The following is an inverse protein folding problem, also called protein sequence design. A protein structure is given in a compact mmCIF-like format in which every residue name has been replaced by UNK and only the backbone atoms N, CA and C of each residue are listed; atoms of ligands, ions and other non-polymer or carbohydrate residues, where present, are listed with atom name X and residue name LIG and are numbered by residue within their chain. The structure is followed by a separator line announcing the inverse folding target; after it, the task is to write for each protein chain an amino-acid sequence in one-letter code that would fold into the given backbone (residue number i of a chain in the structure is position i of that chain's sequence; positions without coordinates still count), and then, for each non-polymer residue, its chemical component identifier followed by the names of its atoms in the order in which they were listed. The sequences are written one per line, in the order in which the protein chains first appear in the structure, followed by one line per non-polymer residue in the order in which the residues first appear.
data_IF_525999674279
#
_entry.id   IF_525999674279
#
_cell.length_a   1.000
_cell.length_b   1.000
_cell.length_c   1.000
_cell.angle_alpha   90.00
_cell.angle_beta   90.00
_cell.angle_gamma   90.00
#
_symmetry.space_group_name_H-M   'P 1'
#
loop_
_entity.id
_entity.type
_entity.pdbx_description
1 polymer ?
#
# COMPACT_ATOMS: atom_id res chain seq x y z
N UNK A 1 26.64 8.57 -7.69
CA UNK A 1 26.22 7.25 -6.64
C UNK A 1 24.95 7.28 -6.56
N UNK A 2 24.15 6.21 -7.16
CA UNK A 2 22.65 6.09 -6.76
C UNK A 2 23.11 5.42 -5.42
N UNK A 3 21.90 6.15 -4.70
CA UNK A 3 21.89 5.21 -3.16
C UNK A 3 20.89 4.38 -3.59
N UNK A 4 20.87 3.18 -3.90
CA UNK A 4 19.71 2.14 -4.42
C UNK A 4 18.83 2.04 -3.09
N UNK A 5 17.76 2.80 -2.66
CA UNK A 5 17.27 2.46 -1.69
C UNK A 5 16.77 0.69 -1.35
N UNK A 6 16.66 -0.16 -0.38
CA UNK A 6 16.61 -1.22 -0.49
C UNK A 6 15.42 -1.42 -0.85
N UNK A 7 15.07 -3.04 -1.59
CA UNK A 7 14.18 -2.72 -2.80
C UNK A 7 12.98 -3.20 -1.98
N UNK A 8 11.60 -2.18 -2.16
CA UNK A 8 10.30 -2.21 -1.65
C UNK A 8 9.70 -3.67 -1.65
N UNK A 9 9.49 -4.55 -0.67
CA UNK A 9 9.13 -6.25 -0.38
C UNK A 9 7.87 -6.25 -0.07
N UNK A 10 7.38 -7.23 -0.68
CA UNK A 10 6.06 -7.36 0.39
C UNK A 10 5.97 -8.09 1.86
N UNK A 11 6.86 -8.46 1.73
CA UNK A 11 6.95 -8.80 3.41
C UNK A 11 7.72 -7.95 4.44
N UNK A 12 7.86 -6.59 3.56
CA UNK A 12 8.38 -5.44 4.72
C UNK A 12 7.22 -5.14 5.42
N UNK A 13 7.19 -4.09 6.36
CA UNK A 13 6.73 -3.63 7.58
C UNK A 13 5.68 -2.74 6.58
N UNK A 14 4.39 -2.11 7.05
CA UNK A 14 4.05 -0.76 5.80
C UNK A 14 5.23 0.56 6.45
N UNK A 15 5.62 0.33 6.93
CA UNK A 15 6.85 1.44 6.87
C UNK A 15 7.92 1.87 6.11
N UNK A 16 7.91 0.64 5.58
CA UNK A 16 8.69 0.92 4.15
C UNK A 16 8.27 1.25 3.05
N UNK A 17 6.89 1.57 2.98
CA UNK A 17 6.39 2.47 1.63
C UNK A 17 7.10 3.40 1.61
N UNK A 18 7.46 4.50 2.91
CA UNK A 18 7.61 5.75 3.05
C UNK A 18 6.85 6.61 2.21
N UNK A 19 5.45 6.56 2.95
CA UNK A 19 4.08 7.00 2.27
C UNK A 19 4.08 8.69 3.84
N UNK A 20 3.59 9.76 3.45
CA UNK A 20 3.24 10.42 4.58
C UNK A 20 2.11 9.72 5.94
N UNK A 21 2.37 9.76 7.12
CA UNK A 21 1.73 8.99 7.83
C UNK A 21 0.13 8.97 7.46
N UNK A 22 -0.24 10.26 7.50
CA UNK A 22 -1.92 10.58 6.53
C UNK A 22 -2.24 9.06 5.77
N UNK A 23 -1.12 8.48 4.76
CA UNK A 23 -1.43 7.44 3.95
C UNK A 23 -1.22 5.62 4.99
N UNK A 24 -0.42 5.66 5.91
CA UNK A 24 -0.16 4.55 6.40
C UNK A 24 -1.05 4.31 8.04
N UNK A 25 -1.57 5.60 8.32
CA UNK A 25 -2.49 5.13 9.43
C UNK A 25 -3.81 4.58 8.59
N UNK A 26 -4.01 5.24 8.49
CA UNK A 26 -5.67 4.62 7.45
C UNK A 26 -5.38 2.94 7.22
N UNK A 27 -4.66 2.80 6.24
CA UNK A 27 -4.06 1.57 6.20
C UNK A 27 -4.14 0.01 7.26
N UNK A 28 -3.16 1.14 8.34
CA UNK A 28 -3.20 0.36 9.22
C UNK A 28 -4.28 -0.01 10.31
N UNK A 29 -4.95 0.73 10.26
CA UNK A 29 -6.18 1.14 11.10
C UNK A 29 -7.34 0.18 10.80
N UNK A 30 -7.58 0.35 9.28
CA UNK A 30 -8.47 -0.46 8.62
C UNK A 30 -7.74 -2.33 8.45
N UNK A 31 -6.66 -2.94 8.43
CA UNK A 31 -5.68 -4.13 8.40
C UNK A 31 -6.29 -4.50 10.06
N UNK A 32 -5.57 -3.37 11.04
CA UNK A 32 -6.24 -3.64 12.70
C UNK A 32 -7.69 -4.42 12.46
N UNK A 33 -8.47 -4.00 12.06
CA UNK A 33 -10.00 -4.04 11.89
C UNK A 33 -10.26 -5.03 11.33
N UNK A 34 -9.54 -5.59 10.71
CA UNK A 34 -9.47 -7.04 10.15
C UNK A 34 -8.64 -8.31 10.99
N UNK A 35 -7.94 -7.77 11.93
CA UNK A 35 -7.31 -8.84 13.01
C UNK A 35 -5.95 -8.68 12.98
N UNK A 36 -5.67 -7.96 11.00
CA UNK A 36 -4.31 -8.05 11.25
C UNK A 36 -3.16 -7.30 12.10
N UNK A 37 -2.08 -7.60 12.78
CA UNK A 37 -1.37 -6.86 14.00
C UNK A 37 -0.21 -6.20 13.59
N UNK A 38 0.46 -6.72 12.24
CA UNK A 38 1.77 -6.41 12.14
C UNK A 38 1.36 -6.30 10.35
N UNK A 39 0.81 -5.68 9.80
CA UNK A 39 0.38 -4.60 8.63
C UNK A 39 1.62 -5.10 7.60
N UNK A 40 1.85 -5.82 6.92
CA UNK A 40 3.13 -5.43 5.53
C UNK A 40 2.32 -4.93 4.49
N UNK A 41 3.64 -4.70 3.49
CA UNK A 41 3.12 -3.93 2.03
C UNK A 41 2.10 -4.93 0.85
N UNK A 42 3.05 -6.23 1.60
CA UNK A 42 1.91 -7.49 0.92
C UNK A 42 0.53 -7.07 1.34
N UNK A 43 -0.12 -7.00 2.14
CA UNK A 43 -1.33 -6.81 2.90
C UNK A 43 -1.80 -5.81 2.10
N UNK A 44 -1.35 -4.51 1.70
CA UNK A 44 -1.59 -3.68 1.09
C UNK A 44 -2.03 -4.07 -0.39
N UNK A 45 -0.70 -4.85 -1.13
CA UNK A 45 -0.90 -5.78 -2.29
C UNK A 45 -2.49 -6.16 -2.60
N UNK A 46 -2.49 -7.17 -1.68
CA UNK A 46 -3.79 -7.78 -1.72
C UNK A 46 -4.87 -7.21 -1.63
N UNK A 47 -4.75 -6.07 -0.67
CA UNK A 47 -5.99 -4.67 -0.57
C UNK A 47 -6.16 -4.63 -2.18
N UNK A 48 -5.25 -4.34 -2.75
CA UNK A 48 -5.72 -3.47 -4.38
C UNK A 48 -6.10 -4.74 -5.14
N UNK A 49 -5.04 -6.33 -5.23
CA UNK A 49 -5.49 -7.22 -5.97
C UNK A 49 -7.11 -7.79 -5.87
N UNK A 50 -7.47 -7.16 -4.59
CA UNK A 50 -9.14 -7.80 -4.15
C UNK A 50 -9.97 -5.95 -4.58
N UNK A 51 -9.50 -5.06 -4.65
CA UNK A 51 -10.60 -3.93 -5.01
C UNK A 51 -10.93 -3.35 -3.85
N UNK A 52 -10.38 -3.79 -2.57
CA UNK A 52 -10.48 -3.51 -1.16
C UNK A 52 -10.21 -1.98 -0.52
N UNK A 53 -9.28 -1.50 -1.10
CA UNK A 53 -8.23 -0.12 -1.03
C UNK A 53 -9.51 0.91 -1.21
N UNK A 54 -10.38 0.67 -1.83
CA UNK A 54 -11.79 1.73 -1.73
C UNK A 54 -12.53 1.77 -0.30
N UNK A 55 -12.18 0.42 0.35
CA UNK A 55 -12.63 0.36 1.88
C UNK A 55 -12.30 1.03 2.82
N UNK A 56 -11.04 1.65 2.44
CA UNK A 56 -9.88 1.89 3.31
C UNK A 56 -10.45 3.53 3.99
N UNK A 57 -11.48 3.93 4.81
CA UNK A 57 -11.58 5.10 4.93
C UNK A 57 -10.52 5.95 5.69
N UNK A 58 -10.40 7.27 4.77
CA UNK A 58 -9.62 7.92 5.25
C UNK A 58 -8.37 8.07 4.30
N UNK A 59 -8.24 7.35 3.51
CA UNK A 59 -7.03 7.24 2.50
C UNK A 59 -7.27 8.47 1.69
N UNK A 60 -8.38 8.77 0.94
CA UNK A 60 -8.85 9.74 -0.13
C UNK A 60 -8.39 9.90 -1.64
N UNK A 61 -9.30 9.73 -2.73
CA UNK A 61 -8.07 9.37 -3.59
C UNK A 61 -6.83 9.74 -4.26
N UNK A 62 -6.37 11.02 -3.35
CA UNK A 62 -4.56 11.46 -3.92
C UNK A 62 -3.72 10.65 -3.01
N UNK A 63 -4.56 10.35 -1.47
CA UNK A 63 -3.83 9.32 -0.92
C UNK A 63 -3.70 7.96 -1.78
N UNK A 64 -4.75 7.79 -2.03
CA UNK A 64 -4.67 6.25 -3.14
C UNK A 64 -3.88 6.40 -4.10
N UNK A 65 -3.86 7.11 -4.72
CA UNK A 65 -3.26 7.23 -5.99
C UNK A 65 -1.35 7.57 -5.82
N UNK A 66 -1.28 8.25 -4.50
CA UNK A 66 0.44 8.53 -4.31
C UNK A 66 1.07 6.76 -3.90
N UNK A 67 -0.17 5.79 -3.28
CA UNK A 67 0.13 4.63 -2.81
C UNK A 67 0.19 3.81 -3.43
N UNK A 68 -0.08 3.87 -5.23
CA UNK A 68 -0.52 2.96 -6.19
C UNK A 68 0.48 3.62 -7.11
N UNK A 69 1.03 4.93 -7.30
CA UNK A 69 2.68 5.34 -7.47
C UNK A 69 3.51 4.68 -7.30
N UNK A 70 3.99 4.82 -5.40
CA UNK A 70 4.82 4.02 -5.01
C UNK A 70 4.84 2.57 -5.26
N UNK A 71 3.51 1.88 -5.18
CA UNK A 71 3.64 0.45 -5.32
C UNK A 71 4.00 -0.06 -6.75
N UNK A 72 3.76 0.91 -7.68
CA UNK A 72 3.81 0.47 -9.14
C UNK A 72 5.47 0.55 -9.63
N UNK A 73 5.92 1.74 -8.78
CA UNK A 73 7.62 2.10 -8.83
C UNK A 73 8.71 1.14 -8.66
N UNK A 74 8.06 0.16 -7.15
CA UNK A 74 8.68 -1.14 -6.62
C UNK A 74 8.39 -1.97 -7.41
N UNK A 75 7.32 -1.78 -8.60
CA UNK A 75 6.70 -3.16 -9.46
C UNK A 75 6.10 -4.34 -8.57
N UNK A 76 5.61 -3.92 -7.34
CA UNK A 76 4.82 -4.58 -6.66
C UNK A 76 3.51 -5.08 -7.67
N UNK A 77 2.90 -3.70 -8.56
CA UNK A 77 1.86 -4.31 -8.81
C UNK A 77 1.65 -3.34 -10.00
N UNK A 78 1.00 -3.84 -11.12
CA UNK A 78 0.60 -3.11 -12.55
C UNK A 78 -0.40 -2.19 -12.49
N UNK A 79 -0.55 -0.89 -12.86
CA UNK A 79 -1.62 0.32 -13.07
C UNK A 79 -2.74 -0.45 -14.01
N UNK A 80 -2.66 -1.50 -14.88
CA UNK A 80 -3.60 -2.18 -15.09
C UNK A 80 -4.59 -3.04 -14.41
N UNK A 81 -5.12 -2.51 -13.65
CA UNK A 81 -6.35 -3.55 -12.59
C UNK A 81 -7.72 -3.68 -13.12
N UNK A 82 -7.52 -3.05 -14.53
CA UNK A 82 -9.45 -3.52 -14.70
C UNK A 82 -9.75 -4.90 -14.80
N UNK A 83 -11.14 -5.05 -13.97
CA UNK A 83 -11.93 -5.74 -13.81
C UNK A 83 -13.02 -5.68 -14.61
N UNK A 84 -12.89 -6.73 -15.52
CA UNK A 84 -14.19 -7.06 -16.57
C UNK A 84 -14.93 -7.26 -15.77
#
# INVERSE_FOLDING_TARGET
MQSQSPPLMRDCPLACLTPSPRIVNPLRDYLAGEGVREPTVGDVVRLWEHDRLRFVKNLGPGGTEQLLGVLVAAGLIHQHHHHG
#
